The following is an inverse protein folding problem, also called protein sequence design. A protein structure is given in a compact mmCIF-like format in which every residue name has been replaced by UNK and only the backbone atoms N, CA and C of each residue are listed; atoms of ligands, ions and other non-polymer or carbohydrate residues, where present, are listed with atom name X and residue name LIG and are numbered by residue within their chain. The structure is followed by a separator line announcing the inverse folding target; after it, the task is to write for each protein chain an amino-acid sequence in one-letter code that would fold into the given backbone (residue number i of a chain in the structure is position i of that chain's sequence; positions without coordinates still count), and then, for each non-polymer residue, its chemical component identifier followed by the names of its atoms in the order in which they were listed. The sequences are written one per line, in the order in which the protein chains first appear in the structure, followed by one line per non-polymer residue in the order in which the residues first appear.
data_IF_969933715347
#
_entry.id   IF_969933715347
#
_cell.length_a   1.000
_cell.length_b   1.000
_cell.length_c   1.000
_cell.angle_alpha   90.00
_cell.angle_beta   90.00
_cell.angle_gamma   90.00
#
_symmetry.space_group_name_H-M   'P 1'
#
loop_
_entity.id
_entity.type
_entity.pdbx_description
1 polymer ?
#
# COMPACT_ATOMS: atom_id res chain seq x y z
N UNK A 1 8.84 16.17 -9.99
CA UNK A 1 9.43 15.26 -8.93
C UNK A 1 8.53 14.26 -8.38
N UNK A 2 8.84 12.86 -8.05
CA UNK A 2 7.66 11.73 -8.11
C UNK A 2 7.54 11.94 -6.29
N UNK A 3 5.87 12.07 -6.22
CA UNK A 3 5.72 12.28 -4.89
C UNK A 3 5.45 10.59 -4.19
N UNK A 4 5.80 10.81 -2.96
CA UNK A 4 5.72 9.97 -1.81
C UNK A 4 4.87 9.89 -0.85
N UNK A 5 4.18 8.78 -0.62
CA UNK A 5 3.09 9.16 0.31
C UNK A 5 3.10 7.78 1.13
N UNK A 6 3.44 8.15 2.75
CA UNK A 6 4.03 6.70 3.58
C UNK A 6 2.55 6.78 4.30
N UNK A 7 1.76 5.58 4.73
CA UNK A 7 0.67 5.59 5.31
C UNK A 7 0.93 4.61 6.50
N UNK A 8 1.05 5.26 7.64
CA UNK A 8 1.01 3.89 8.98
C UNK A 8 -0.25 3.76 10.09
N UNK A 9 -0.84 2.55 9.28
CA UNK A 9 -1.80 2.20 10.36
C UNK A 9 -2.16 0.72 11.66
N UNK A 10 -2.94 0.82 12.48
CA UNK A 10 -3.12 -0.60 13.07
C UNK A 10 -4.67 -1.08 13.08
N UNK A 11 -5.33 -2.37 12.21
CA UNK A 11 -6.27 -2.80 12.38
C UNK A 11 -6.60 -3.28 13.76
N UNK A 12 -8.04 -3.15 13.96
CA UNK A 12 -8.56 -3.96 14.76
C UNK A 12 -7.68 -5.62 15.27
N UNK A 13 -7.91 -6.02 16.36
CA UNK A 13 -7.69 -7.21 16.96
C UNK A 13 -7.99 -8.28 16.15
N UNK A 14 -7.56 -9.03 15.60
CA UNK A 14 -8.19 -10.37 14.70
C UNK A 14 -8.59 -10.26 13.86
N UNK A 15 -8.28 -8.74 13.00
CA UNK A 15 -8.69 -8.47 11.48
C UNK A 15 -7.17 -8.41 10.58
N UNK A 16 -5.78 -8.96 10.95
CA UNK A 16 -4.47 -8.83 10.32
C UNK A 16 -4.66 -9.72 8.98
N UNK A 17 -5.11 -10.88 9.67
CA UNK A 17 -5.18 -11.94 8.13
C UNK A 17 -5.97 -10.97 6.72
N UNK A 18 -7.25 -10.77 7.31
CA UNK A 18 -8.04 -10.05 6.04
C UNK A 18 -8.00 -9.09 5.82
N UNK A 19 -6.99 -7.87 6.54
CA UNK A 19 -6.41 -6.58 6.03
C UNK A 19 -5.31 -7.38 5.00
N UNK A 20 -4.57 -8.33 4.95
CA UNK A 20 -3.52 -8.93 4.37
C UNK A 20 -4.06 -9.06 2.76
N UNK A 21 -5.29 -10.00 3.29
CA UNK A 21 -6.15 -11.18 2.00
C UNK A 21 -6.28 -9.16 1.25
N UNK A 22 -7.01 -8.16 1.44
CA UNK A 22 -6.96 -7.32 0.77
C UNK A 22 -6.17 -6.17 0.29
N UNK A 23 -4.77 -6.64 0.94
CA UNK A 23 -3.55 -5.96 0.33
C UNK A 23 -3.19 -7.10 -0.80
N UNK A 24 -3.57 -7.76 -0.63
CA UNK A 24 -3.04 -8.81 -1.78
C UNK A 24 -3.73 -8.37 -2.73
N UNK A 25 -4.83 -8.36 -2.80
CA UNK A 25 -5.89 -7.87 -3.99
C UNK A 25 -5.69 -6.50 -4.74
N UNK A 26 -5.12 -5.53 -4.00
CA UNK A 26 -4.55 -4.50 -3.99
C UNK A 26 -2.91 -4.61 -5.12
N UNK A 27 -2.48 -5.21 -4.80
CA UNK A 27 -1.27 -5.95 -5.81
C UNK A 27 -1.71 -6.68 -6.34
N UNK A 28 -2.80 -7.29 -6.87
CA UNK A 28 -3.20 -8.13 -7.93
C UNK A 28 -3.58 -7.16 -9.20
N UNK A 29 -4.83 -6.06 -8.27
CA UNK A 29 -5.34 -5.39 -9.50
C UNK A 29 -4.63 -3.82 -10.04
N UNK A 30 -3.42 -3.54 -9.17
CA UNK A 30 -1.60 -3.22 -9.57
C UNK A 30 -1.21 -3.22 -10.25
N UNK A 31 -1.14 -4.99 -10.54
CA UNK A 31 -0.47 -5.95 -11.34
C UNK A 31 -1.53 -6.18 -12.81
N UNK A 32 -2.78 -6.24 -13.17
CA UNK A 32 -3.45 -6.38 -14.06
C UNK A 32 -3.83 -5.01 -14.35
N UNK A 33 -4.30 -3.64 -13.91
CA UNK A 33 -4.14 -2.13 -14.61
C UNK A 33 -2.57 -1.83 -14.83
N UNK A 34 -1.69 -2.21 -14.40
CA UNK A 34 -0.40 -1.61 -15.12
C UNK A 34 -0.18 -0.14 -14.74
N UNK A 35 -0.59 0.31 -14.07
CA UNK A 35 -0.56 2.52 -13.69
C UNK A 35 0.94 2.49 -13.95
N UNK A 36 0.88 3.47 -15.19
CA UNK A 36 2.16 4.37 -15.37
C UNK A 36 2.81 5.05 -14.00
N UNK A 37 3.83 4.86 -13.94
CA UNK A 37 4.49 5.92 -13.02
C UNK A 37 4.28 5.33 -11.24
N UNK A 38 3.44 4.21 -10.68
CA UNK A 38 3.57 3.83 -9.43
C UNK A 38 4.04 2.69 -9.32
N UNK A 39 4.95 3.05 -7.96
CA UNK A 39 5.32 2.60 -7.40
C UNK A 39 4.78 1.62 -5.77
N UNK A 40 4.59 0.67 -5.65
CA UNK A 40 3.78 0.88 -4.53
C UNK A 40 4.31 -0.63 -3.88
N UNK A 41 4.35 -0.39 -2.13
CA UNK A 41 4.77 -1.38 -1.43
C UNK A 41 4.41 -1.57 0.19
N UNK A 42 3.72 -2.67 0.11
CA UNK A 42 3.57 -2.54 1.96
C UNK A 42 4.28 -3.56 2.95
N UNK A 43 4.44 -3.51 4.15
CA UNK A 43 5.01 -3.86 5.04
C UNK A 43 4.15 -3.98 6.40
N UNK A 44 4.23 -5.14 7.08
CA UNK A 44 3.41 -5.69 8.10
C UNK A 44 4.76 -5.77 9.14
N UNK A 45 4.62 -4.95 10.40
CA UNK A 45 5.24 -4.87 11.32
C UNK A 45 4.96 -6.33 12.35
N UNK A 46 6.15 -6.32 12.82
CA UNK A 46 6.28 -7.49 14.05
C UNK A 46 5.26 -7.79 15.05
N UNK A 47 4.62 -6.88 15.47
CA UNK A 47 3.44 -6.80 16.35
C UNK A 47 1.78 -7.75 15.86
N UNK A 48 2.09 -7.63 14.44
CA UNK A 48 1.16 -8.71 13.77
C UNK A 48 -0.23 -7.81 13.09
N UNK A 49 -0.52 -6.74 13.41
CA UNK A 49 -1.34 -5.55 13.70
C UNK A 49 -1.02 -4.44 13.17
N UNK A 50 0.24 -4.02 12.91
CA UNK A 50 0.68 -2.41 12.67
C UNK A 50 1.00 -2.88 10.70
N UNK A 51 0.53 -1.97 10.20
CA UNK A 51 0.92 -2.13 8.69
C UNK A 51 1.39 -0.50 8.01
N UNK A 52 1.99 -0.82 7.08
CA UNK A 52 2.85 0.54 6.62
C UNK A 52 2.62 0.12 4.96
N UNK A 53 1.97 1.28 4.28
CA UNK A 53 2.11 1.20 2.83
C UNK A 53 3.33 3.01 2.41
N UNK A 54 3.64 2.48 1.44
CA UNK A 54 4.12 3.35 0.87
C UNK A 54 4.10 3.18 -0.81
N UNK A 55 3.61 4.52 -1.36
CA UNK A 55 3.50 4.85 -3.32
C UNK A 55 4.44 5.78 -3.21
N UNK A 56 4.81 5.50 -4.12
CA UNK A 56 5.47 6.85 -5.29
C UNK A 56 4.86 6.96 -6.39
N UNK A 57 4.50 8.09 -6.56
CA UNK A 57 3.88 8.22 -7.75
C UNK A 57 4.29 9.49 -8.71
N UNK A 58 4.62 9.24 -10.08
CA UNK A 58 5.12 10.14 -11.11
C UNK A 58 4.06 10.87 -11.74
N UNK A 59 3.74 11.90 -11.02
CA UNK A 59 2.63 13.21 -10.97
C UNK A 59 3.33 13.96 -12.59
N UNK A 60 2.77 13.95 -13.80
CA UNK A 60 2.95 15.01 -14.66
C UNK A 60 2.39 16.38 -13.92
N UNK A 61 2.95 16.74 -13.06
CA UNK A 61 2.35 17.97 -12.40
C UNK A 61 1.76 17.63 -11.47
N UNK A 62 2.12 18.65 -10.53
CA UNK A 62 1.46 18.37 -8.98
C UNK A 62 0.50 19.00 -8.63
N UNK A 63 -0.56 18.62 -7.60
CA UNK A 63 -1.66 19.29 -7.56
C UNK A 63 -2.95 19.40 -8.61
#
# INVERSE_FOLDING_TARGET
MPRTVMVRYRVKAGRAEENEALIREVFAELGRAAPGGVRYASFKADDGVSFVHIASIETADGS
#
